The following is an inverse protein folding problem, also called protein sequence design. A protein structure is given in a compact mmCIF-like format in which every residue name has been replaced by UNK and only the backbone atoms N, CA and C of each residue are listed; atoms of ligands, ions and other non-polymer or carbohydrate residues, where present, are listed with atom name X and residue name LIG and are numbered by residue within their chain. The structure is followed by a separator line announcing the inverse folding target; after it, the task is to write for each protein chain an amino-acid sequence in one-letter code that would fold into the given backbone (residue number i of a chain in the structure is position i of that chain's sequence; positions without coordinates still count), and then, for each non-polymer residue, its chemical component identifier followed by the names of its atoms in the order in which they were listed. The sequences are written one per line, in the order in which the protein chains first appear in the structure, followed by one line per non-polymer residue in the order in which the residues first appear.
data_IF_615200051970
#
_entry.id   IF_615200051970
#
_cell.length_a   1.000
_cell.length_b   1.000
_cell.length_c   1.000
_cell.angle_alpha   90.00
_cell.angle_beta   90.00
_cell.angle_gamma   90.00
#
_symmetry.space_group_name_H-M   'P 1'
#
loop_
_entity.id
_entity.type
_entity.pdbx_description
1 polymer ?
#
# COMPACT_ATOMS: atom_id res chain seq x y z
N UNK A 1 -2.73 -31.41 -27.99
CA UNK A 1 -3.32 -31.85 -29.26
C UNK A 1 -3.18 -33.31 -29.08
N UNK A 2 -3.97 -34.01 -28.62
CA UNK A 2 -4.43 -35.80 -29.30
C UNK A 2 -3.25 -36.12 -30.42
N UNK A 3 -2.07 -36.18 -30.67
CA UNK A 3 -1.27 -36.66 -31.74
C UNK A 3 -1.28 -38.00 -31.70
N UNK A 4 -2.39 -38.51 -32.95
CA UNK A 4 -2.68 -39.97 -33.47
C UNK A 4 -1.36 -40.28 -33.90
N UNK A 5 -1.05 -41.60 -33.29
CA UNK A 5 0.28 -42.05 -34.30
C UNK A 5 -0.26 -43.40 -35.72
N UNK A 6 -0.36 -42.43 -36.80
CA UNK A 6 -0.52 -43.53 -37.72
C UNK A 6 -0.04 -45.07 -37.75
N UNK A 7 0.03 -46.03 -37.79
CA UNK A 7 1.02 -46.98 -37.82
C UNK A 7 0.55 -47.95 -39.08
N UNK A 8 1.45 -48.51 -40.14
CA UNK A 8 0.84 -48.89 -41.17
C UNK A 8 1.78 -50.34 -41.58
N UNK A 9 1.06 -51.35 -41.60
CA UNK A 9 1.40 -52.49 -41.90
C UNK A 9 1.66 -52.53 -43.39
N UNK A 10 2.85 -52.47 -43.84
CA UNK A 10 3.34 -53.00 -45.68
C UNK A 10 4.08 -54.18 -45.60
N UNK A 11 4.01 -54.92 -46.80
CA UNK A 11 4.77 -55.67 -47.47
C UNK A 11 5.70 -55.62 -48.38
N UNK A 12 6.77 -55.76 -48.28
CA UNK A 12 7.43 -55.49 -49.60
C UNK A 12 7.51 -56.55 -50.79
N UNK A 13 6.64 -56.41 -52.34
CA UNK A 13 6.06 -57.70 -53.27
C UNK A 13 6.77 -56.83 -54.31
N UNK A 14 7.62 -57.39 -55.33
CA UNK A 14 8.53 -56.96 -56.09
C UNK A 14 9.21 -55.64 -56.11
N UNK A 15 9.41 -55.49 -55.09
CA UNK A 15 10.30 -54.13 -54.81
C UNK A 15 9.18 -53.23 -54.73
N UNK A 16 8.12 -52.76 -54.42
CA UNK A 16 6.93 -52.48 -53.70
C UNK A 16 6.31 -52.31 -52.84
N UNK A 17 5.89 -51.68 -51.82
CA UNK A 17 4.92 -51.75 -50.91
C UNK A 17 3.56 -51.59 -50.60
N UNK A 18 3.21 -52.81 -50.66
CA UNK A 18 1.78 -52.76 -50.60
C UNK A 18 1.25 -52.70 -48.96
N UNK A 19 0.16 -51.74 -48.68
CA UNK A 19 -0.17 -51.39 -47.45
C UNK A 19 -1.25 -52.15 -47.23
N UNK A 20 -1.35 -53.08 -46.02
CA UNK A 20 -2.64 -53.41 -46.24
C UNK A 20 -3.56 -53.28 -45.05
N UNK A 21 -3.06 -52.62 -43.74
CA UNK A 21 -3.56 -52.09 -42.48
C UNK A 21 -3.20 -50.64 -42.59
N UNK A 22 -3.76 -49.78 -41.97
CA UNK A 22 -3.54 -48.30 -41.30
C UNK A 22 -4.32 -48.35 -39.98
N UNK A 23 -3.87 -48.26 -38.69
CA UNK A 23 -4.31 -48.32 -37.67
C UNK A 23 -3.70 -46.93 -36.98
N UNK A 24 -5.02 -46.15 -36.15
CA UNK A 24 -4.17 -44.90 -35.74
C UNK A 24 -3.80 -45.42 -34.14
N UNK A 25 -3.15 -45.28 -33.53
CA UNK A 25 -2.92 -45.19 -31.82
C UNK A 25 -2.65 -44.12 -31.29
N UNK A 26 -3.89 -43.79 -30.78
CA UNK A 26 -3.56 -42.86 -29.83
C UNK A 26 -3.22 -42.96 -28.45
N UNK A 27 -1.93 -41.91 -28.20
CA UNK A 27 -1.61 -42.26 -26.52
C UNK A 27 -2.18 -41.38 -25.80
N UNK A 28 -2.18 -42.31 -25.02
CA UNK A 28 -3.12 -41.81 -23.89
C UNK A 28 -2.26 -40.73 -22.73
N UNK A 29 -3.47 -39.63 -22.84
CA UNK A 29 -3.32 -38.17 -22.24
C UNK A 29 -3.13 -38.38 -21.13
N UNK A 30 -2.11 -37.40 -20.27
CA UNK A 30 -2.25 -37.29 -19.47
C UNK A 30 -3.03 -35.87 -18.87
N UNK A 31 -4.05 -36.34 -17.66
CA UNK A 31 -4.80 -35.50 -17.51
C UNK A 31 -4.29 -34.74 -16.15
N UNK A 32 -4.32 -33.70 -15.89
CA UNK A 32 -3.57 -32.46 -14.84
C UNK A 32 -5.23 -31.62 -14.76
N UNK A 33 -4.92 -31.62 -13.28
CA UNK A 33 -6.43 -30.42 -12.44
C UNK A 33 -5.44 -29.87 -11.25
N UNK A 34 -5.69 -28.62 -11.11
CA UNK A 34 -5.34 -27.66 -9.90
C UNK A 34 -6.29 -27.25 -9.24
N UNK A 35 -6.48 -26.86 -8.29
CA UNK A 35 -7.39 -25.88 -7.55
C UNK A 35 -6.67 -24.68 -6.30
N UNK A 36 -7.08 -23.84 -5.92
CA UNK A 36 -6.30 -22.92 -5.00
C UNK A 36 -6.29 -23.48 -3.99
N UNK A 37 -5.15 -23.36 -3.41
CA UNK A 37 -4.85 -23.54 -2.27
C UNK A 37 -4.38 -21.98 -1.14
N UNK A 38 -3.72 -21.85 -1.69
CA UNK A 38 -3.52 -19.79 -1.10
C UNK A 38 -2.87 -18.98 -2.73
N UNK A 39 -2.93 -17.69 -2.08
CA UNK A 39 -2.02 -16.61 -2.56
C UNK A 39 -2.03 -15.88 -1.92
N UNK A 40 -0.51 -15.41 -2.01
CA UNK A 40 -0.62 -13.78 -1.38
C UNK A 40 0.65 -13.24 -2.85
N UNK A 41 1.10 -12.02 -1.92
CA UNK A 41 1.67 -11.05 -2.50
C UNK A 41 3.52 -11.45 -3.29
N UNK A 42 3.61 -12.41 -2.90
CA UNK A 42 4.86 -13.15 -3.13
C UNK A 42 4.87 -14.75 -3.65
N UNK A 43 3.70 -15.42 -3.54
CA UNK A 43 3.53 -16.77 -3.42
C UNK A 43 1.96 -16.88 -3.84
N UNK A 44 2.06 -18.21 -4.83
CA UNK A 44 0.96 -19.12 -5.49
C UNK A 44 1.08 -20.37 -4.78
N UNK A 45 0.25 -20.77 -4.18
CA UNK A 45 0.20 -22.53 -4.08
C UNK A 45 -1.09 -22.88 -4.74
N UNK A 46 -1.02 -24.18 -5.10
CA UNK A 46 -1.85 -25.22 -5.55
C UNK A 46 -1.98 -26.28 -5.04
N UNK A 47 -3.48 -27.02 -4.81
CA UNK A 47 -2.83 -28.23 -4.84
C UNK A 47 -3.11 -28.79 -6.14
N UNK A 48 -2.60 -30.10 -6.42
CA UNK A 48 -2.60 -31.02 -8.06
C UNK A 48 -2.71 -32.36 -7.70
N UNK A 49 -3.37 -32.68 -9.26
CA UNK A 49 -4.18 -33.93 -8.98
C UNK A 49 -3.87 -34.60 -10.36
N UNK A 50 -3.46 -35.34 -10.74
CA UNK A 50 -2.53 -36.09 -11.93
C UNK A 50 -3.48 -37.74 -12.44
N UNK A 51 -3.58 -37.94 -13.36
CA UNK A 51 -4.09 -39.01 -13.89
C UNK A 51 -3.52 -39.53 -14.66
N UNK A 52 -2.26 -40.62 -14.71
CA UNK A 52 -1.63 -41.32 -15.72
C UNK A 52 -2.60 -42.54 -16.38
N UNK A 53 -2.74 -42.25 -17.45
CA UNK A 53 -4.07 -43.70 -18.18
C UNK A 53 -2.97 -44.61 -18.04
N UNK A 54 -1.68 -44.87 -18.59
CA UNK A 54 -1.09 -46.26 -18.62
C UNK A 54 0.06 -46.82 -17.74
N UNK A 55 -0.61 -47.59 -16.90
CA UNK A 55 -0.15 -48.43 -15.50
C UNK A 55 1.23 -49.00 -16.02
N UNK A 56 2.34 -48.51 -17.01
CA UNK A 56 3.50 -49.06 -17.38
C UNK A 56 3.99 -47.68 -16.78
N UNK A 57 3.66 -46.63 -16.85
CA UNK A 57 5.10 -45.42 -16.15
C UNK A 57 4.20 -45.12 -14.51
N UNK A 58 5.39 -45.23 -13.75
CA UNK A 58 5.38 -45.06 -12.40
C UNK A 58 5.77 -43.73 -11.69
N UNK A 59 5.09 -42.82 -11.49
CA UNK A 59 4.90 -41.16 -11.51
C UNK A 59 6.06 -40.99 -10.01
N UNK A 60 7.02 -40.58 -10.44
CA UNK A 60 8.30 -40.06 -8.98
C UNK A 60 7.40 -38.79 -8.75
N UNK A 61 7.65 -37.88 -9.59
CA UNK A 61 7.52 -36.34 -8.93
C UNK A 61 6.10 -35.63 -9.93
N UNK A 62 5.34 -34.98 -9.34
CA UNK A 62 4.50 -33.56 -10.32
C UNK A 62 4.88 -32.51 -9.80
N UNK A 63 4.98 -31.72 -10.34
CA UNK A 63 4.51 -30.75 -10.25
C UNK A 63 4.38 -29.20 -11.10
N UNK A 64 5.10 -27.84 -10.72
CA UNK A 64 4.90 -26.88 -11.96
C UNK A 64 6.11 -26.56 -12.08
N UNK A 65 6.70 -26.35 -13.49
CA UNK A 65 7.07 -25.42 -14.15
C UNK A 65 7.34 -24.20 -14.88
N UNK A 66 8.16 -23.04 -14.25
CA UNK A 66 8.16 -22.03 -14.18
C UNK A 66 9.61 -21.35 -15.01
N UNK A 67 10.22 -20.64 -15.79
CA UNK A 67 11.00 -20.22 -16.13
C UNK A 67 12.67 -20.71 -15.82
N UNK A 68 12.67 -22.22 -16.36
CA UNK A 68 13.37 -23.32 -16.39
C UNK A 68 13.45 -24.01 -15.13
N UNK A 69 12.45 -23.84 -14.47
CA UNK A 69 12.62 -24.02 -12.72
C UNK A 69 11.45 -25.08 -12.49
N UNK A 70 11.88 -25.90 -11.90
CA UNK A 70 10.50 -27.39 -11.13
C UNK A 70 11.17 -26.54 -10.07
N UNK A 71 9.18 -26.84 -9.64
CA UNK A 71 8.63 -26.79 -8.33
C UNK A 71 7.86 -28.19 -7.72
N UNK A 72 8.23 -28.55 -7.13
CA UNK A 72 8.01 -30.08 -7.33
C UNK A 72 6.67 -29.92 -5.98
N UNK A 73 5.74 -30.75 -6.03
CA UNK A 73 4.68 -30.96 -5.50
C UNK A 73 4.93 -31.48 -3.98
N UNK A 74 4.19 -30.98 -2.91
CA UNK A 74 4.66 -31.52 -1.70
C UNK A 74 3.35 -32.12 -1.27
N UNK A 75 2.95 -33.66 -0.14
CA UNK A 75 1.99 -34.05 0.08
C UNK A 75 2.16 -33.19 1.44
N UNK A 76 1.49 -32.53 2.04
CA UNK A 76 1.60 -31.75 3.54
C UNK A 76 1.91 -32.97 4.77
N UNK A 77 0.43 -34.05 4.52
CA UNK A 77 0.63 -35.24 5.34
C UNK A 77 -0.47 -36.21 4.28
N UNK A 78 0.00 -37.91 5.05
CA UNK A 78 -0.86 -38.59 4.77
C UNK A 78 -2.34 -38.81 4.18
N UNK A 79 -3.01 -38.51 2.83
CA UNK A 79 -4.02 -38.72 2.11
C UNK A 79 -4.40 -37.51 2.03
N UNK A 80 -3.30 -36.30 2.09
CA UNK A 80 -3.57 -35.05 1.40
C UNK A 80 -3.12 -34.87 -0.01
N UNK A 81 -3.68 -33.80 -0.82
CA UNK A 81 -3.56 -34.04 -2.19
C UNK A 81 -2.18 -33.01 -1.64
N UNK A 82 -1.04 -33.21 -3.28
CA UNK A 82 -0.23 -32.90 -2.92
C UNK A 82 -0.44 -31.10 -3.42
N UNK A 83 1.24 -30.52 -2.66
CA UNK A 83 0.51 -29.06 -2.85
C UNK A 83 2.17 -28.32 -3.49
N UNK A 84 2.05 -27.72 -4.46
CA UNK A 84 2.79 -27.15 -4.91
C UNK A 84 2.75 -25.36 -4.62
N UNK A 85 4.38 -24.73 -4.15
CA UNK A 85 4.39 -23.38 -4.47
C UNK A 85 4.95 -22.83 -4.59
N UNK A 86 5.11 -21.50 -5.09
CA UNK A 86 5.95 -20.88 -6.60
C UNK A 86 6.13 -19.73 -5.26
N UNK A 87 7.37 -19.08 -4.95
CA UNK A 87 7.91 -18.26 -3.94
C UNK A 87 8.78 -17.58 -4.57
N UNK A 88 8.98 -16.61 -4.13
CA UNK A 88 10.15 -15.18 -3.83
C UNK A 88 9.23 -14.61 -5.42
N UNK A 89 7.91 -14.57 -5.52
CA UNK A 89 7.24 -14.21 -6.89
C UNK A 89 7.34 -12.31 -6.71
N UNK A 90 6.89 -11.96 -7.65
CA UNK A 90 6.81 -10.10 -7.80
C UNK A 90 4.97 -10.02 -8.10
N UNK A 91 4.79 -8.74 -6.85
CA UNK A 91 3.61 -8.59 -6.40
C UNK A 91 3.14 -8.29 -7.46
N UNK A 92 1.85 -8.54 -7.69
CA UNK A 92 0.95 -7.88 -8.71
C UNK A 92 1.24 -8.48 -10.09
N UNK A 93 1.89 -9.14 -10.18
CA UNK A 93 2.15 -9.88 -12.06
C UNK A 93 1.36 -11.36 -11.71
N UNK A 94 1.51 -11.32 -13.18
CA UNK A 94 0.77 -12.84 -14.13
C UNK A 94 1.78 -13.57 -13.98
N UNK A 95 1.57 -14.72 -13.86
CA UNK A 95 2.35 -15.96 -13.73
C UNK A 95 2.02 -17.19 -14.65
N UNK A 96 2.75 -17.52 -16.00
CA UNK A 96 2.28 -18.73 -16.49
C UNK A 96 3.30 -19.86 -16.46
N UNK A 97 2.54 -20.55 -15.48
CA UNK A 97 3.50 -22.45 -15.68
C UNK A 97 2.67 -23.49 -16.22
N UNK A 98 3.52 -24.25 -16.42
CA UNK A 98 3.08 -25.66 -17.05
C UNK A 98 3.19 -26.74 -16.22
N UNK A 99 2.27 -27.34 -16.26
CA UNK A 99 2.38 -28.95 -15.18
C UNK A 99 3.37 -29.78 -15.64
N UNK A 100 4.08 -30.57 -14.20
CA UNK A 100 5.13 -31.64 -15.40
C UNK A 100 4.91 -32.92 -14.62
N UNK A 101 5.12 -34.15 -15.02
CA UNK A 101 5.31 -34.76 -14.43
C UNK A 101 6.83 -35.71 -14.57
N UNK A 102 7.68 -35.83 -14.05
CA UNK A 102 8.66 -37.40 -13.76
C UNK A 102 8.59 -39.04 -13.16
N UNK A 103 8.99 -38.80 -14.55
CA UNK A 103 8.17 -40.74 -14.29
C UNK A 103 10.30 -41.27 -13.43
N UNK A 104 10.13 -42.39 -12.96
CA UNK A 104 11.17 -43.43 -12.01
C UNK A 104 12.12 -43.87 -12.87
N UNK A 105 11.72 -43.63 -14.70
CA UNK A 105 13.03 -44.05 -15.60
C UNK A 105 13.62 -42.63 -15.88
N UNK A 106 13.43 -41.53 -15.23
CA UNK A 106 13.45 -40.23 -15.64
C UNK A 106 13.83 -39.71 -16.33
N UNK A 107 12.12 -40.08 -17.14
CA UNK A 107 11.74 -39.03 -18.37
C UNK A 107 10.68 -38.03 -17.46
N UNK A 108 10.62 -36.72 -17.86
CA UNK A 108 9.98 -35.52 -18.05
C UNK A 108 8.61 -35.19 -18.84
N UNK A 109 7.64 -35.00 -18.47
CA UNK A 109 6.74 -34.47 -19.41
C UNK A 109 6.01 -33.21 -19.06
N UNK A 110 6.17 -32.26 -19.92
CA UNK A 110 5.84 -30.98 -19.61
C UNK A 110 4.47 -31.00 -20.66
N UNK A 111 3.21 -30.35 -19.44
CA UNK A 111 1.81 -30.81 -19.74
C UNK A 111 1.40 -29.09 -20.09
N UNK A 112 -0.08 -29.01 -20.29
CA UNK A 112 -0.95 -27.51 -20.03
C UNK A 112 -0.41 -26.48 -19.56
N UNK A 113 -0.02 -25.68 -20.09
CA UNK A 113 -0.28 -24.49 -18.90
C UNK A 113 -1.28 -23.50 -18.13
N UNK A 114 -0.97 -23.17 -17.56
CA UNK A 114 -1.95 -22.51 -16.11
C UNK A 114 -1.57 -21.08 -15.65
N UNK A 115 -2.35 -20.13 -15.50
CA UNK A 115 -2.11 -18.75 -15.18
C UNK A 115 -2.58 -18.17 -13.91
N UNK A 116 -1.57 -17.81 -13.21
CA UNK A 116 -2.16 -17.23 -11.76
C UNK A 116 -1.44 -15.63 -11.76
N UNK A 117 -2.12 -14.51 -10.93
CA UNK A 117 -1.61 -13.58 -10.64
C UNK A 117 -1.39 -13.92 -8.86
N UNK A 118 0.15 -13.09 -8.65
CA UNK A 118 0.45 -12.56 -7.32
C UNK A 118 -1.05 -11.61 -6.71
N UNK A 119 -1.16 -11.41 -5.58
CA UNK A 119 -1.86 -9.74 -5.03
C UNK A 119 -1.07 -8.77 -5.16
N UNK A 120 -2.42 -7.92 -5.43
CA UNK A 120 -1.54 -6.42 -4.96
C UNK A 120 -0.50 -6.38 -4.15
N UNK A 121 0.44 -5.46 -3.82
CA UNK A 121 0.41 -4.65 -2.22
C UNK A 121 -0.83 -3.75 -2.20
N UNK A 122 -0.86 -4.02 -0.85
CA UNK A 122 -2.32 -3.37 -0.01
C UNK A 122 -1.46 -2.27 0.34
N UNK A 123 -2.12 -1.06 0.13
CA UNK A 123 -1.51 0.78 0.45
C UNK A 123 -2.83 1.43 1.13
N UNK A 124 -2.11 1.64 2.42
CA UNK A 124 -3.38 2.72 2.93
C UNK A 124 -2.71 3.76 3.75
N UNK A 125 -3.75 4.80 4.28
CA UNK A 125 -3.19 5.66 5.47
C UNK A 125 -3.92 5.87 6.55
N UNK A 126 -3.67 6.15 7.51
CA UNK A 126 -3.87 6.47 8.80
C UNK A 126 -3.79 7.62 9.39
N UNK A 127 -5.32 8.80 9.66
CA UNK A 127 -4.50 9.97 10.45
C UNK A 127 -4.23 9.54 11.46
N UNK A 128 -3.38 10.52 12.31
CA UNK A 128 -2.94 10.76 13.57
C UNK A 128 -3.32 11.88 14.06
N UNK A 129 -2.99 13.22 13.51
CA UNK A 129 -3.35 14.59 14.12
C UNK A 129 -3.82 15.94 12.39
N UNK A 130 -4.91 16.11 12.75
CA UNK A 130 -5.31 17.73 12.12
C UNK A 130 -5.51 18.72 13.20
N UNK A 131 -4.61 19.32 12.64
CA UNK A 131 -5.18 21.08 13.20
C UNK A 131 -5.00 21.98 12.26
N UNK A 132 -5.07 23.60 12.69
CA UNK A 132 -5.48 24.51 11.59
C UNK A 132 -4.61 24.87 10.54
N UNK A 133 -3.00 24.83 10.88
CA UNK A 133 -2.02 24.88 10.56
C UNK A 133 -1.10 23.52 10.06
N UNK A 134 -1.40 22.41 10.46
CA UNK A 134 -0.70 21.33 10.50
C UNK A 134 -1.34 19.94 9.99
N UNK A 135 -1.29 19.09 9.40
CA UNK A 135 -1.67 17.36 9.58
C UNK A 135 -0.10 16.49 9.94
N UNK A 136 -0.77 15.38 10.45
CA UNK A 136 0.00 14.18 10.60
C UNK A 136 -0.84 12.93 9.86
N UNK A 137 0.23 12.28 9.62
CA UNK A 137 -0.70 10.89 8.49
C UNK A 137 0.53 9.50 8.52
N UNK A 138 0.11 8.61 8.64
CA UNK A 138 1.09 7.34 8.98
C UNK A 138 0.16 6.33 7.77
N UNK A 139 1.50 5.79 7.11
CA UNK A 139 1.46 4.82 5.72
C UNK A 139 1.59 3.57 5.97
N UNK A 140 0.95 2.82 5.66
CA UNK A 140 1.15 1.31 5.89
C UNK A 140 0.67 0.55 4.83
N UNK A 141 1.75 -0.11 4.57
CA UNK A 141 1.68 -0.91 3.13
C UNK A 141 1.94 -2.49 3.90
N UNK A 142 1.09 -3.41 3.24
CA UNK A 142 1.17 -4.95 3.27
C UNK A 142 1.78 -5.31 2.15
N UNK A 143 3.01 -5.75 2.57
CA UNK A 143 3.81 -6.33 1.22
C UNK A 143 4.82 -7.36 1.44
N UNK A 144 4.85 -8.71 1.50
CA UNK A 144 5.83 -9.33 2.15
C UNK A 144 6.96 -9.57 1.60
N UNK A 145 7.60 -10.75 2.01
CA UNK A 145 9.10 -10.24 1.37
C UNK A 145 9.98 -9.05 0.80
N UNK A 146 11.02 -9.27 0.29
CA UNK A 146 12.11 -8.31 0.43
C UNK A 146 11.93 -7.09 -1.22
N UNK A 147 10.59 -7.00 -2.04
CA UNK A 147 10.05 -6.84 -3.12
C UNK A 147 10.05 -5.39 -2.98
N UNK A 148 10.10 -4.41 -1.82
CA UNK A 148 9.87 -3.18 -1.73
C UNK A 148 11.31 -2.37 -2.16
N UNK A 149 10.96 -1.60 -3.03
CA UNK A 149 12.30 -0.47 -3.86
C UNK A 149 12.29 0.75 -3.36
N UNK A 150 10.86 0.96 -3.05
CA UNK A 150 11.33 2.72 -2.42
C UNK A 150 9.28 2.84 -1.97
N UNK A 151 9.18 4.15 -1.20
CA UNK A 151 7.81 4.32 -0.64
C UNK A 151 7.95 5.62 -0.19
N UNK A 152 6.85 6.48 -0.32
CA UNK A 152 6.45 7.50 -0.30
C UNK A 152 4.87 8.42 0.28
N UNK A 153 5.05 9.57 0.72
CA UNK A 153 3.35 10.25 -0.06
C UNK A 153 3.63 11.57 -1.13
N UNK A 154 2.66 11.26 -1.37
CA UNK A 154 1.97 12.53 -2.65
C UNK A 154 1.09 13.04 -2.13
N UNK A 155 1.26 14.94 -1.91
CA UNK A 155 0.93 15.90 -1.20
C UNK A 155 0.32 16.62 -2.43
N UNK A 156 -0.72 16.55 -3.05
CA UNK A 156 -0.90 17.39 -4.33
C UNK A 156 0.10 18.00 -4.68
N UNK A 157 -0.37 19.28 -4.50
CA UNK A 157 0.65 20.34 -5.12
C UNK A 157 1.80 20.81 -4.26
N UNK A 158 1.94 20.03 -3.20
CA UNK A 158 2.87 20.41 -1.99
C UNK A 158 4.49 19.91 -2.41
N UNK A 159 4.16 18.84 -3.25
CA UNK A 159 5.31 17.84 -3.38
C UNK A 159 5.57 16.12 -2.90
N UNK A 160 6.36 15.55 -2.78
CA UNK A 160 6.43 13.83 -2.35
C UNK A 160 7.47 14.58 -1.69
N UNK A 161 6.87 13.41 -0.74
CA UNK A 161 8.21 13.12 0.57
C UNK A 161 8.47 11.37 0.25
N UNK A 162 10.08 11.12 -0.28
CA UNK A 162 10.34 9.89 -0.35
C UNK A 162 10.87 8.91 1.02
N UNK A 163 10.82 7.97 0.79
CA UNK A 163 11.38 6.61 1.94
C UNK A 163 10.66 6.78 3.31
N UNK A 164 9.47 7.90 2.98
CA UNK A 164 8.66 7.74 4.58
C UNK A 164 7.62 7.19 4.88
N UNK A 165 7.91 6.49 5.94
CA UNK A 165 6.42 5.78 6.48
C UNK A 165 5.29 6.59 7.24
N UNK A 166 5.61 8.31 7.82
CA UNK A 166 4.84 8.88 8.23
C UNK A 166 5.23 10.42 7.56
N UNK A 167 4.46 11.29 7.34
CA UNK A 167 4.02 12.44 7.05
C UNK A 167 4.19 13.51 7.82
N UNK A 168 4.63 14.39 8.42
CA UNK A 168 3.87 15.51 9.21
C UNK A 168 4.28 17.04 8.40
N UNK A 169 3.47 17.92 8.30
CA UNK A 169 3.35 19.05 7.80
C UNK A 169 2.78 20.24 9.05
N UNK A 170 3.51 21.58 8.82
CA UNK A 170 3.52 22.70 9.19
C UNK A 170 3.50 23.76 8.77
N UNK A 171 3.07 24.91 9.15
CA UNK A 171 2.83 26.26 8.77
C UNK A 171 2.43 26.25 7.50
N UNK A 172 1.28 25.02 7.41
CA UNK A 172 0.06 25.38 6.32
C UNK A 172 -1.10 26.13 6.36
N UNK A 173 -2.08 26.98 5.49
CA UNK A 173 -2.70 27.77 5.97
C UNK A 173 -3.90 26.83 6.60
N UNK A 174 -4.89 27.89 7.39
CA UNK A 174 -6.30 27.18 7.85
C UNK A 174 -7.11 26.59 6.74
N UNK A 175 -8.24 25.93 6.69
CA UNK A 175 -9.02 26.46 5.76
C UNK A 175 -8.90 25.59 4.59
N UNK A 176 -7.66 25.11 4.18
CA UNK A 176 -7.40 24.90 3.36
C UNK A 176 -7.11 23.19 2.76
N UNK A 177 -7.44 23.00 1.90
CA UNK A 177 -7.64 21.08 1.76
C UNK A 177 -6.29 21.27 0.50
N UNK A 178 -5.72 19.29 1.20
CA UNK A 178 -4.84 19.17 0.84
C UNK A 178 -5.52 17.61 0.44
N UNK A 179 -4.59 16.88 -0.91
CA UNK A 179 -5.02 15.38 -1.35
C UNK A 179 -3.70 14.96 -1.14
N UNK A 180 -4.03 13.47 -0.20
CA UNK A 180 -2.46 13.08 -0.17
C UNK A 180 -2.94 11.35 -0.51
N UNK A 181 -1.67 11.00 -0.95
CA UNK A 181 -1.83 9.43 -1.41
C UNK A 181 -0.58 9.19 -0.49
N UNK A 182 -0.63 7.65 -0.11
CA UNK A 182 0.92 7.29 0.13
C UNK A 182 1.35 5.85 -1.32
N UNK A 183 2.25 5.31 -0.88
CA UNK A 183 2.38 4.55 -2.64
C UNK A 183 4.09 3.32 -1.62
N UNK A 184 3.75 2.62 -2.24
CA UNK A 184 5.15 1.75 -2.79
C UNK A 184 5.58 1.41 -4.34
N UNK A 185 6.96 1.49 -4.59
CA UNK A 185 7.14 0.77 -5.95
C UNK A 185 8.01 -0.70 -5.51
N UNK A 186 7.32 -1.10 -6.19
CA UNK A 186 8.18 -2.60 -5.80
C UNK A 186 9.04 -3.20 -7.21
N UNK A 187 9.88 -3.65 -6.70
CA UNK A 187 11.48 -4.12 -7.83
C UNK A 187 10.64 -4.84 -8.43
N UNK A 188 10.81 -4.48 -9.76
CA UNK A 188 10.52 -5.45 -10.92
C UNK A 188 9.73 -5.80 -11.04
N UNK A 189 8.85 -5.03 -10.70
CA UNK A 189 7.28 -4.91 -10.76
C UNK A 189 6.24 -3.77 -11.31
N UNK A 190 5.41 -3.59 -11.44
CA UNK A 190 4.58 -3.02 -12.32
C UNK A 190 5.02 -1.63 -11.37
N UNK A 191 4.93 -0.21 -12.08
CA UNK A 191 5.41 0.88 -11.43
C UNK A 191 5.12 1.19 -10.36
N UNK A 192 3.92 1.73 -9.58
CA UNK A 192 3.80 2.10 -8.45
C UNK A 192 2.32 1.83 -7.89
N UNK A 193 2.18 1.03 -6.29
CA UNK A 193 0.88 1.28 -6.00
C UNK A 193 0.31 2.23 -5.08
N UNK A 194 -0.45 2.37 -4.88
CA UNK A 194 -1.49 3.87 -3.96
C UNK A 194 -2.83 3.55 -3.30
N UNK A 195 -1.91 4.17 -2.05
CA UNK A 195 -3.69 3.80 -1.49
C UNK A 195 -4.60 5.24 -2.18
N UNK A 196 -5.66 4.77 -1.53
CA UNK A 196 -6.71 5.41 -1.58
C UNK A 196 -6.75 6.95 -1.85
N UNK A 197 -6.54 8.37 -2.54
CA UNK A 197 -6.86 9.50 -2.15
C UNK A 197 -7.31 9.98 -1.03
N UNK A 198 -6.76 10.40 -0.21
CA UNK A 198 -6.99 11.36 1.62
C UNK A 198 -7.49 12.67 1.20
N UNK A 199 -8.59 13.47 1.13
CA UNK A 199 -8.70 14.74 1.07
C UNK A 199 -8.37 14.99 2.61
N UNK A 200 -7.84 15.85 2.59
CA UNK A 200 -7.69 16.70 4.89
C UNK A 200 -7.82 17.92 4.44
N UNK A 201 -8.95 18.42 4.85
CA UNK A 201 -9.29 19.94 5.33
C UNK A 201 -8.99 20.33 6.68
N UNK A 202 -7.81 21.58 6.78
CA UNK A 202 -7.44 22.04 7.84
C UNK A 202 -8.51 22.81 8.87
N UNK A 203 -8.58 22.54 9.63
CA UNK A 203 -10.00 23.37 10.87
C UNK A 203 -9.44 24.90 10.65
N UNK A 204 -10.56 25.70 10.89
CA UNK A 204 -10.24 27.17 10.94
C UNK A 204 -9.54 27.29 12.80
N UNK A 205 -8.73 27.87 12.72
CA UNK A 205 -8.27 28.44 14.40
C UNK A 205 -9.11 28.88 15.67
N UNK A 206 -9.44 28.42 16.25
CA UNK A 206 -10.05 28.63 17.50
C UNK A 206 -9.42 29.20 18.62
N UNK A 207 -10.37 29.98 19.31
CA UNK A 207 -9.90 31.24 20.63
C UNK A 207 -10.78 31.00 21.53
N UNK A 208 -10.61 30.85 22.41
CA UNK A 208 -11.91 31.12 23.84
C UNK A 208 -10.67 31.56 24.85
N UNK A 209 -11.09 32.48 24.51
CA UNK A 209 -10.53 34.04 25.57
C UNK A 209 -10.92 33.66 26.74
N UNK A 210 -9.90 33.75 28.42
CA UNK A 210 -9.89 33.43 29.14
C UNK A 210 -9.90 34.95 29.93
N UNK A 211 -10.60 34.68 30.95
CA UNK A 211 -10.26 36.55 32.03
C UNK A 211 -9.43 36.77 32.50
N UNK A 212 -8.81 38.21 31.96
CA UNK A 212 -7.70 39.15 32.01
C UNK A 212 -6.99 39.05 33.48
N UNK A 213 -5.71 38.59 33.91
CA UNK A 213 -5.20 38.84 35.20
C UNK A 213 -4.26 39.92 35.61
N UNK A 214 -4.88 40.95 36.24
CA UNK A 214 -4.24 41.72 36.60
C UNK A 214 -2.70 41.27 37.40
N UNK A 215 -1.57 41.85 37.10
CA UNK A 215 -0.08 41.37 38.03
C UNK A 215 0.50 42.90 38.48
N UNK A 216 0.03 44.08 37.93
CA UNK A 216 -0.09 45.20 39.04
C UNK A 216 -0.94 46.45 38.60
N UNK A 217 -1.28 47.19 38.94
CA UNK A 217 -1.60 48.38 38.62
C UNK A 217 -1.94 48.55 36.87
N UNK A 218 -0.42 48.59 36.78
CA UNK A 218 -0.20 48.88 35.01
C UNK A 218 0.52 47.54 34.28
N UNK A 219 0.20 46.69 34.71
CA UNK A 219 0.27 45.28 34.06
C UNK A 219 -1.18 44.39 33.94
N UNK A 220 -1.00 43.31 33.15
CA UNK A 220 -2.03 42.20 32.94
C UNK A 220 -1.28 40.99 31.99
N UNK A 221 -2.09 39.91 32.40
CA UNK A 221 -1.65 38.97 31.52
C UNK A 221 -3.02 38.07 30.99
N UNK A 222 -2.81 38.53 29.44
CA UNK A 222 -3.97 38.01 28.78
C UNK A 222 -4.05 36.49 28.95
N UNK A 223 -4.68 35.20 28.30
CA UNK A 223 -4.81 34.17 28.06
C UNK A 223 -6.12 33.77 27.26
N UNK A 224 -5.56 32.59 26.39
CA UNK A 224 -6.58 32.03 25.60
C UNK A 224 -6.40 30.71 25.20
N UNK A 225 -7.01 29.75 25.05
CA UNK A 225 -7.10 28.36 24.63
C UNK A 225 -7.21 28.47 23.29
N UNK A 226 -6.56 27.76 22.41
CA UNK A 226 -6.40 27.05 21.01
C UNK A 226 -6.03 26.16 20.76
N UNK A 227 -6.70 26.02 19.44
CA UNK A 227 -6.38 24.67 18.75
C UNK A 227 -4.73 25.20 17.61
N UNK A 228 -4.54 26.28 17.92
CA UNK A 228 -3.06 26.29 16.96
C UNK A 228 -1.92 25.46 17.86
N UNK A 229 -1.46 24.86 17.05
CA UNK A 229 0.23 24.45 17.47
C UNK A 229 1.36 25.11 17.82
N UNK A 230 1.92 24.77 18.83
CA UNK A 230 3.22 25.78 19.30
C UNK A 230 4.25 26.21 17.59
N UNK A 231 4.24 25.67 16.69
CA UNK A 231 5.67 25.52 16.08
C UNK A 231 5.29 26.80 14.11
N UNK A 232 4.08 27.72 14.35
CA UNK A 232 3.73 28.10 13.01
C UNK A 232 3.11 29.07 12.59
N UNK A 233 2.54 29.95 13.42
CA UNK A 233 2.13 31.06 13.76
C UNK A 233 2.09 32.25 14.24
N UNK A 234 2.25 33.07 13.34
CA UNK A 234 1.95 34.35 14.21
C UNK A 234 1.17 34.74 15.19
N UNK A 235 0.95 34.26 16.47
CA UNK A 235 -0.46 34.40 16.68
C UNK A 235 0.00 35.49 18.22
N UNK A 236 -1.42 36.17 18.55
CA UNK A 236 -1.15 37.08 19.86
C UNK A 236 -2.85 37.64 20.49
N UNK A 237 -2.38 38.74 21.26
CA UNK A 237 -3.07 39.66 21.14
C UNK A 237 -3.28 41.27 20.65
N UNK A 238 -4.63 41.47 19.69
CA UNK A 238 -4.39 42.97 19.79
C UNK A 238 -5.39 43.63 20.67
N UNK A 239 -5.19 44.72 21.37
CA UNK A 239 -5.85 45.24 22.00
C UNK A 239 -6.01 46.92 21.97
N UNK A 240 -7.05 47.86 22.63
CA UNK A 240 -6.98 48.99 22.58
C UNK A 240 -8.10 49.57 24.22
N UNK A 241 -7.68 50.83 24.03
CA UNK A 241 -8.63 51.63 25.14
C UNK A 241 -10.11 51.39 25.03
N UNK A 242 -10.95 50.56 26.10
CA UNK A 242 -12.36 50.67 25.26
C UNK A 242 -12.77 51.78 25.03
N UNK A 243 -13.32 53.36 25.24
CA UNK A 243 -13.16 54.30 25.11
C UNK A 243 -12.67 54.78 23.31
N UNK A 244 -11.71 53.98 22.91
CA UNK A 244 -10.58 54.60 21.79
C UNK A 244 -11.94 54.33 20.72
N UNK A 245 -11.86 55.24 19.54
CA UNK A 245 -13.21 55.28 18.44
C UNK A 245 -12.40 54.13 17.59
N UNK A 246 -13.14 53.16 16.70
CA UNK A 246 -13.05 51.95 16.35
C UNK A 246 -12.32 52.32 14.96
N UNK A 247 -12.39 53.68 14.37
CA UNK A 247 -10.84 53.46 13.50
C UNK A 247 -9.86 53.84 13.49
N UNK A 248 -8.85 54.00 15.21
CA UNK A 248 -7.77 53.69 15.61
C UNK A 248 -7.42 52.24 15.43
N UNK A 249 -6.09 52.09 15.05
CA UNK A 249 -5.76 50.98 15.24
C UNK A 249 -5.08 50.42 16.52
N UNK A 250 -5.45 49.18 16.54
CA UNK A 250 -4.97 48.00 17.63
C UNK A 250 -3.61 47.85 18.00
N UNK A 251 -3.10 48.25 19.14
CA UNK A 251 -1.86 47.46 19.32
C UNK A 251 -1.80 45.86 19.60
N UNK A 252 -0.77 45.22 18.98
CA UNK A 252 -0.95 44.10 19.00
C UNK A 252 0.51 43.53 19.75
N UNK A 253 0.61 42.24 20.68
CA UNK A 253 1.80 41.75 21.05
C UNK A 253 1.39 40.42 20.44
N UNK A 254 2.10 39.67 20.01
CA UNK A 254 2.87 38.73 19.67
C UNK A 254 3.02 38.03 20.67
N UNK A 255 2.26 36.61 20.72
CA UNK A 255 2.78 35.51 22.04
C UNK A 255 3.00 34.16 21.10
N UNK A 256 3.81 33.27 21.88
CA UNK A 256 3.60 31.99 21.78
C UNK A 256 2.36 31.42 22.52
N UNK A 257 2.49 30.05 21.18
CA UNK A 257 1.44 29.26 21.67
C UNK A 257 2.00 28.45 22.71
N UNK A 258 1.96 27.65 23.64
CA UNK A 258 2.51 26.57 24.73
C UNK A 258 1.47 26.15 25.24
N UNK A 259 1.10 24.38 24.90
CA UNK A 259 0.25 23.46 25.86
C UNK A 259 -1.30 24.04 25.83
N UNK A 260 -1.91 24.42 24.01
CA UNK A 260 -2.95 24.82 23.75
C UNK A 260 -3.67 26.01 24.26
N UNK A 261 -2.53 26.61 24.76
CA UNK A 261 -2.76 28.21 25.85
C UNK A 261 -1.71 29.38 24.47
N UNK A 262 -2.43 30.26 24.67
CA UNK A 262 -1.94 31.70 24.26
C UNK A 262 -1.74 32.86 25.71
N UNK A 263 -0.72 33.17 25.73
CA UNK A 263 -0.38 34.07 26.78
C UNK A 263 0.46 35.17 26.35
N UNK A 264 -0.13 36.24 26.63
CA UNK A 264 0.23 37.59 26.40
C UNK A 264 0.65 38.13 27.59
N UNK A 265 1.77 38.97 28.40
CA UNK A 265 1.54 40.13 28.95
C UNK A 265 1.17 41.59 28.36
N UNK A 266 0.37 42.52 29.12
CA UNK A 266 0.80 43.85 28.63
C UNK A 266 1.51 44.87 29.82
N UNK A 267 1.79 45.29 29.62
CA UNK A 267 2.62 46.35 30.66
C UNK A 267 2.30 48.08 30.04
N UNK A 268 3.26 48.60 31.56
CA UNK A 268 2.32 50.28 31.04
C UNK A 268 1.31 50.70 30.82
N UNK A 269 -0.17 49.66 31.13
CA UNK A 269 -0.65 50.65 31.15
C UNK A 269 -1.37 51.58 31.92
N UNK A 270 -2.38 52.40 32.02
CA UNK A 270 -2.61 53.32 32.73
C UNK A 270 -3.82 52.96 33.55
N UNK A 271 -3.89 53.26 34.79
CA UNK A 271 -4.53 52.92 36.01
C UNK A 271 -5.72 53.55 35.78
N UNK A 272 -6.67 53.10 36.50
CA UNK A 272 -8.18 53.23 36.11
C UNK A 272 -8.88 52.62 34.73
N UNK A 273 -8.55 52.39 33.92
CA UNK A 273 -8.76 52.65 32.50
C UNK A 273 -9.37 51.39 32.13
N UNK A 274 -10.20 51.23 31.71
CA UNK A 274 -11.00 50.05 30.45
C UNK A 274 -9.82 49.89 29.04
N UNK A 275 -9.63 48.61 29.22
CA UNK A 275 -9.10 48.28 28.08
C UNK A 275 -9.67 47.14 27.36
N UNK A 276 -10.22 46.59 25.92
CA UNK A 276 -10.31 45.63 25.26
C UNK A 276 -9.53 44.99 24.38
N UNK A 277 -9.84 43.57 24.07
CA UNK A 277 -8.73 42.91 23.49
C UNK A 277 -9.46 41.80 22.78
N UNK A 278 -8.75 40.91 22.31
CA UNK A 278 -8.97 39.75 21.24
C UNK A 278 -7.97 39.07 20.88
N UNK A 279 -7.75 37.86 20.65
CA UNK A 279 -6.80 36.90 20.56
C UNK A 279 -6.65 37.15 18.95
N UNK A 280 -5.86 36.98 17.68
CA UNK A 280 -5.69 37.04 16.50
C UNK A 280 -4.57 35.98 16.18
N UNK A 281 -4.47 35.53 15.09
CA UNK A 281 -3.40 34.81 14.57
C UNK A 281 -3.24 35.55 12.95
N UNK A 282 -2.49 35.34 12.26
CA UNK A 282 -1.40 36.10 11.23
C UNK A 282 -0.65 34.60 10.08
#
# INVERSE_FOLDING_TARGET
PEEGIGVRLFVKKDGKDEIYDTQTIHTSKHEFSSSFYDVDNVKIQKSLAITVSDPNYEVEEIGFYLDKTYYPAITPYEGAQPVVTLQNLIPGKKYTYNFYVRYTDGETFIGDSESAWTTSPYVSMTKVAVGPTSFHYKGKITLEGSHRESRGFLVGDIGEDKDSVEIKRTGLEPETSYTLKYWVKVKEGPDFYYSDPTKVTLPAPTFETQQAKATSETSVILSANTNLETTATRAGFEWRRYDAPEELPSTKVECAVVDNQLMGSLRNLKSEVYYKYRPYYT
#
